data_IF_936378253810
#
_entry.id   IF_936378253810
#
_cell.length_a   1.000
_cell.length_b   1.000
_cell.length_c   1.000
_cell.angle_alpha   90.00
_cell.angle_beta   90.00
_cell.angle_gamma   90.00
#
_symmetry.space_group_name_H-M   'P 1'
#
loop_
_entity.id
_entity.type
_entity.pdbx_description
1 polymer ?
#
# COMPACT_ATOMS: atom_id res chain seq x y z
N UNK A 1 -7.46 11.75 -12.68
CA UNK A 1 -8.77 11.33 -11.04
C UNK A 1 -8.14 12.50 -10.17
N UNK A 2 -8.98 12.74 -9.73
CA UNK A 2 -8.70 13.43 -8.57
C UNK A 2 -8.14 12.75 -7.14
N UNK A 3 -6.75 12.78 -6.91
CA UNK A 3 -5.99 11.63 -5.94
C UNK A 3 -6.09 12.57 -4.57
N UNK A 4 -7.59 12.47 -4.62
CA UNK A 4 -7.46 13.12 -3.07
C UNK A 4 -6.53 12.28 -1.94
N UNK A 5 -5.85 12.73 -1.52
CA UNK A 5 -5.63 12.44 0.36
C UNK A 5 -7.43 12.13 1.18
N UNK A 6 -6.79 10.63 1.58
CA UNK A 6 -7.95 10.32 2.47
C UNK A 6 -7.38 9.82 4.09
N UNK A 7 -7.66 10.59 4.99
CA UNK A 7 -7.20 10.06 6.57
C UNK A 7 -8.12 8.45 6.71
N UNK A 8 -6.70 7.78 7.41
CA UNK A 8 -7.32 6.46 7.80
C UNK A 8 -6.09 6.06 8.86
N UNK A 9 -6.79 5.72 9.69
CA UNK A 9 -5.66 5.97 11.53
C UNK A 9 -4.70 6.70 11.74
N UNK A 10 -5.35 8.15 11.46
CA UNK A 10 -4.24 8.75 11.66
C UNK A 10 -2.96 9.33 10.66
N UNK A 11 -3.13 8.15 9.52
CA UNK A 11 -2.10 8.58 8.28
C UNK A 11 -3.31 9.53 7.10
N UNK A 12 -2.36 9.98 6.54
CA UNK A 12 -3.11 10.54 4.69
C UNK A 12 -2.47 9.21 3.63
N UNK A 13 -3.65 8.64 2.75
CA UNK A 13 -3.50 7.23 1.61
C UNK A 13 -3.94 8.51 0.42
N UNK A 14 -3.05 8.50 -0.40
CA UNK A 14 -3.29 8.96 -1.56
C UNK A 14 -3.59 7.66 -2.55
N UNK A 15 -5.06 7.39 -3.10
CA UNK A 15 -4.92 6.82 -4.46
C UNK A 15 -4.08 6.75 -5.59
N UNK A 16 -2.72 5.78 -5.99
CA UNK A 16 -1.96 6.58 -7.17
C UNK A 16 -2.62 5.77 -8.49
N UNK A 17 -2.65 4.30 -7.99
CA UNK A 17 -2.77 3.48 -9.19
C UNK A 17 -3.61 2.23 -9.05
N UNK A 18 -4.67 2.61 -10.45
CA UNK A 18 -5.66 1.36 -10.32
C UNK A 18 -4.47 0.76 -11.46
N UNK A 19 -4.47 -0.85 -11.21
CA UNK A 19 -3.95 -1.47 -12.18
C UNK A 19 -4.93 -1.36 -13.03
N UNK A 20 -4.59 -1.08 -14.89
CA UNK A 20 -5.46 -0.75 -16.01
C UNK A 20 -5.65 -2.37 -15.78
N UNK A 21 -7.26 -2.66 -16.17
CA UNK A 21 -7.31 -3.81 -16.67
C UNK A 21 -6.87 -3.97 -18.56
N UNK A 22 -5.89 -4.33 -18.30
CA UNK A 22 -5.20 -4.45 -20.23
C UNK A 22 -5.16 -5.64 -19.90
N UNK A 23 -6.39 -6.78 -20.40
CA UNK A 23 -6.49 -8.09 -20.77
C UNK A 23 -6.43 -8.93 -20.26
N UNK A 24 -7.49 -9.73 -19.53
CA UNK A 24 -7.51 -11.28 -19.35
C UNK A 24 -6.49 -11.88 -17.78
N UNK A 25 -5.79 -10.96 -17.82
CA UNK A 25 -5.18 -11.40 -16.50
C UNK A 25 -5.28 -10.34 -15.13
N UNK A 26 -5.99 -11.09 -14.29
CA UNK A 26 -6.17 -10.39 -12.94
C UNK A 26 -4.27 -10.32 -12.80
N UNK A 27 -3.99 -9.11 -13.04
CA UNK A 27 -2.79 -8.51 -12.87
C UNK A 27 -2.58 -8.39 -10.92
N UNK A 28 -2.31 -9.82 -10.50
CA UNK A 28 -2.17 -10.14 -8.69
C UNK A 28 -0.97 -9.59 -8.52
N UNK A 29 -0.95 -8.39 -7.69
CA UNK A 29 0.09 -8.10 -7.69
C UNK A 29 1.42 -9.06 -7.41
N UNK A 30 2.83 -8.81 -7.53
CA UNK A 30 3.82 -9.63 -8.00
C UNK A 30 4.12 -9.72 -6.31
N UNK A 31 4.01 -10.97 -5.93
CA UNK A 31 4.82 -11.04 -4.44
C UNK A 31 5.72 -10.59 -4.31
N UNK A 32 6.93 -10.81 -5.27
CA UNK A 32 8.41 -10.34 -5.62
C UNK A 32 8.14 -8.94 -5.10
N UNK A 33 7.35 -8.07 -5.36
CA UNK A 33 6.92 -6.46 -5.37
C UNK A 33 6.33 -5.85 -3.69
N UNK A 34 5.57 -6.88 -3.03
CA UNK A 34 5.22 -6.55 -2.13
C UNK A 34 5.84 -7.32 -0.86
N UNK A 35 5.32 -6.82 0.22
CA UNK A 35 5.96 -7.00 1.50
C UNK A 35 5.34 -8.02 2.02
N UNK A 36 6.18 -8.98 2.58
CA UNK A 36 5.97 -10.52 2.66
C UNK A 36 4.61 -10.39 3.64
N UNK A 37 4.70 -9.13 5.00
CA UNK A 37 3.79 -9.05 5.79
C UNK A 37 3.20 -7.45 5.96
N UNK A 38 2.46 -7.28 7.09
CA UNK A 38 1.73 -6.13 6.77
C UNK A 38 2.54 -5.26 7.67
N UNK A 39 2.66 -3.56 7.44
CA UNK A 39 3.49 -2.84 7.82
C UNK A 39 2.84 -3.03 9.98
N UNK A 40 3.27 -2.99 10.32
CA UNK A 40 2.69 -3.62 12.11
C UNK A 40 2.64 -1.65 12.67
N UNK A 41 3.57 -1.13 12.16
CA UNK A 41 3.95 0.09 12.94
C UNK A 41 3.22 1.15 12.03
N UNK A 42 2.61 0.82 10.98
CA UNK A 42 2.00 1.96 10.53
C UNK A 42 0.68 2.66 11.47
N UNK A 43 0.16 1.91 11.73
CA UNK A 43 -1.22 2.36 12.56
C UNK A 43 -0.60 2.68 14.17
N UNK A 44 -0.91 3.57 14.52
CA UNK A 44 -0.70 3.70 16.12
C UNK A 44 -1.63 2.64 16.99
N UNK A 45 -0.71 1.85 18.24
CA UNK A 45 -0.84 0.24 18.67
C UNK A 45 -2.59 -0.31 18.67
N UNK A 46 -3.05 1.08 18.83
CA UNK A 46 -4.74 0.73 19.29
C UNK A 46 -5.51 0.96 18.38
N UNK A 47 -5.03 0.96 17.22
CA UNK A 47 -5.91 1.10 15.68
C UNK A 47 -6.09 -0.10 15.10
N UNK A 48 -7.39 -0.90 15.33
CA UNK A 48 -7.46 -2.07 14.52
C UNK A 48 -7.53 -1.66 12.85
N UNK A 49 -6.60 -2.02 12.25
CA UNK A 49 -7.32 -1.84 10.83
C UNK A 49 -7.97 -2.76 10.27
N UNK A 50 -9.30 -2.47 9.86
CA UNK A 50 -10.55 -3.13 8.71
C UNK A 50 -9.76 -2.61 7.31
N UNK A 51 -9.75 -3.80 6.11
CA UNK A 51 -9.62 -3.96 4.94
C UNK A 51 -11.22 -3.29 4.25
N UNK A 52 -11.71 -3.26 4.90
CA UNK A 52 -13.44 -2.98 4.03
C UNK A 52 -13.58 -1.22 4.92
N UNK A 53 -12.62 -0.93 5.95
CA UNK A 53 -13.13 -0.05 6.17
C UNK A 53 -12.22 1.20 5.90
N UNK A 54 -11.20 0.96 5.11
CA UNK A 54 -10.12 1.09 4.36
C UNK A 54 -10.81 1.58 3.59
N UNK A 55 -11.41 1.16 2.53
CA UNK A 55 -11.87 1.21 1.23
C UNK A 55 -12.96 2.18 1.48
N UNK A 56 -13.77 1.68 2.43
CA UNK A 56 -14.68 3.10 2.61
C UNK A 56 -13.95 4.32 2.79
N UNK A 57 -12.77 4.55 3.96
CA UNK A 57 -12.39 5.68 3.62
C UNK A 57 -11.82 6.35 2.43
N UNK A 58 -11.37 5.30 1.65
CA UNK A 58 -11.09 5.88 0.43
C UNK A 58 -11.68 5.79 -0.27
N UNK A 59 -13.07 6.37 -0.41
CA UNK A 59 -14.29 6.11 -1.59
C UNK A 59 -13.74 5.55 -3.26
N UNK A 60 -13.08 4.60 -3.29
CA UNK A 60 -12.76 4.29 -4.13
C UNK A 60 -12.21 2.78 -4.12
N UNK A 61 -13.35 2.10 -4.82
CA UNK A 61 -13.35 0.70 -4.53
C UNK A 61 -12.28 -0.54 -5.45
N UNK A 62 -11.85 0.21 -6.54
CA UNK A 62 -11.39 -0.19 -8.07
C UNK A 62 -9.71 0.69 -7.88
N UNK A 63 -9.03 0.50 -6.58
CA UNK A 63 -7.67 0.97 -6.28
C UNK A 63 -6.82 0.24 -4.56
N UNK A 64 -5.86 -0.61 -6.08
CA UNK A 64 -5.04 -1.97 -5.47
C UNK A 64 -3.51 -1.15 -4.49
N UNK A 65 -3.71 0.01 -5.08
CA UNK A 65 -2.46 0.55 -4.71
C UNK A 65 -2.25 1.86 -3.90
N UNK A 66 -1.83 2.80 -2.84
CA UNK A 66 -2.30 3.51 -1.76
C UNK A 66 -0.81 3.93 -1.15
N UNK A 67 -0.47 5.39 -2.10
CA UNK A 67 0.51 6.45 -1.36
C UNK A 67 0.40 6.53 0.01
N UNK A 68 1.07 6.55 1.06
CA UNK A 68 1.10 7.47 2.23
C UNK A 68 2.03 8.59 2.20
N UNK A 69 1.12 10.38 2.29
CA UNK A 69 1.32 11.26 1.92
C UNK A 69 2.67 11.25 2.67
N UNK A 70 2.55 10.94 4.43
CA UNK A 70 3.39 10.88 5.65
C UNK A 70 5.11 10.54 4.98
N UNK A 71 5.10 8.87 4.85
CA UNK A 71 6.34 8.16 4.65
C UNK A 71 6.59 8.50 2.84
N UNK A 72 5.78 9.02 2.00
CA UNK A 72 5.54 8.85 0.54
C UNK A 72 5.89 7.44 0.04
N UNK A 73 5.65 6.38 0.76
CA UNK A 73 6.07 5.00 -0.01
C UNK A 73 4.47 4.37 -0.13
N UNK A 74 4.56 3.48 -0.73
CA UNK A 74 3.40 2.76 -1.44
C UNK A 74 3.00 1.59 -0.69
N UNK A 75 1.47 1.50 -0.22
CA UNK A 75 0.70 0.67 0.00
C UNK A 75 0.08 -0.31 -0.38
N UNK A 76 -0.26 -1.85 -0.12
CA UNK A 76 -1.50 -2.28 -0.60
C UNK A 76 -2.45 -2.99 0.65
N UNK A 77 -3.57 -2.47 0.78
CA UNK A 77 -4.34 -2.86 1.89
C UNK A 77 -4.53 -4.80 1.13
N UNK A 78 -4.72 -5.02 2.53
CA UNK A 78 -4.79 -6.84 2.50
C UNK A 78 -5.60 -6.83 3.33
N UNK A 79 -6.09 -8.66 3.65
CA UNK A 79 -7.14 -9.13 4.99
C UNK A 79 -5.88 -8.92 6.50
N UNK A 80 -4.89 -9.24 6.09
CA UNK A 80 -4.34 -9.22 7.39
C UNK A 80 -3.72 -7.31 7.65
N UNK A 81 -3.39 -6.75 6.85
CA UNK A 81 -2.93 -5.29 7.05
C UNK A 81 -2.38 -4.42 5.53
N UNK A 82 -1.43 -3.30 5.44
CA UNK A 82 -0.91 -2.19 4.63
C UNK A 82 0.15 -3.34 4.25
N UNK A 83 0.48 -3.75 3.27
CA UNK A 83 1.60 -3.91 2.92
C UNK A 83 2.38 -3.49 2.34
N UNK A 84 3.60 -2.78 2.11
CA UNK A 84 4.42 -2.17 2.24
C UNK A 84 4.78 -2.93 0.31
N UNK A 85 4.40 -1.64 -1.24
CA UNK A 85 4.72 -1.80 -2.19
C UNK A 85 5.90 -1.16 -3.01
N UNK A 86 6.58 -1.71 -3.76
CA UNK A 86 7.71 -1.53 -4.45
C UNK A 86 7.86 -1.42 -5.60
N UNK A 87 7.61 -0.27 -6.35
CA UNK A 87 7.68 -0.47 -7.55
C UNK A 87 8.45 -0.52 -8.76
N UNK A 88 9.68 -0.25 -8.36
CA UNK A 88 11.09 -0.92 -8.22
C UNK A 88 11.73 -2.44 -7.73
N UNK A 89 11.62 -3.28 -8.37
CA UNK A 89 12.44 -4.33 -7.36
C UNK A 89 13.60 -4.02 -6.74
N UNK A 90 13.65 -4.08 -5.29
CA UNK A 90 15.21 -3.38 -5.03
C UNK A 90 16.08 -4.06 -5.27
N UNK A 91 16.83 -3.27 -5.90
CA UNK A 91 18.32 -3.98 -6.68
C UNK A 91 18.77 -4.31 -5.42
N UNK A 92 19.16 -3.70 -4.20
CA UNK A 92 20.01 -3.32 -3.30
C UNK A 92 19.83 -4.07 -1.68
N UNK A 93 19.29 -5.01 -1.42
CA UNK A 93 19.89 -5.73 -0.16
C UNK A 93 21.52 -5.94 -0.30
N UNK A 94 22.16 -5.62 -1.14
CA UNK A 94 23.66 -5.64 -1.04
C UNK A 94 24.31 -4.32 -0.91
N UNK A 95 25.24 -4.08 0.40
CA UNK A 95 25.33 -2.57 1.02
C UNK A 95 24.67 -2.11 1.62
N UNK A 96 25.05 -1.85 3.39
CA UNK A 96 26.49 -1.84 3.61
C UNK A 96 26.23 -2.31 5.28
N UNK A 97 26.97 -3.67 5.38
CA UNK A 97 27.53 -3.68 6.55
C UNK A 97 28.82 -3.77 6.67
N UNK A 98 29.41 -2.94 6.26
CA UNK A 98 31.37 -2.44 6.45
C UNK A 98 31.38 -1.40 7.32
N UNK A 99 31.39 -1.73 8.78
CA UNK A 99 32.39 -1.04 9.57
C UNK A 99 33.60 -2.50 10.64
#
# INVERSE_FOLDING_TARGET
>A
MEHTPFEYGGLHFIPEQRFEPQGQYHRRIPLSRMGQEAEADLFPGEFAYSHSGFYEAAAVKDCDIFRCAENGRLYVPCEDGLRPYNERPDPERGREHER
#
